data_IF_617514229410
#
_entry.id   IF_617514229410
#
_cell.length_a   1.000
_cell.length_b   1.000
_cell.length_c   1.000
_cell.angle_alpha   90.00
_cell.angle_beta   90.00
_cell.angle_gamma   90.00
#
_symmetry.space_group_name_H-M   'P 1'
#
loop_
_entity.id
_entity.type
_entity.pdbx_description
1 polymer ?
#
# COMPACT_ATOMS: atom_id res chain seq x y z
N UNK A 1 25.62 -80.96 -53.62
CA UNK A 1 25.23 -81.48 -52.45
C UNK A 1 25.81 -81.41 -51.07
N UNK A 2 25.04 -80.62 -50.22
CA UNK A 2 23.60 -80.56 -49.91
C UNK A 2 23.11 -79.19 -49.40
N UNK A 3 22.49 -78.79 -49.65
CA UNK A 3 21.46 -77.82 -49.26
C UNK A 3 20.49 -77.41 -47.75
N UNK A 4 20.57 -76.68 -46.76
CA UNK A 4 20.06 -76.53 -45.94
C UNK A 4 20.04 -75.23 -45.10
N UNK A 5 19.98 -73.98 -45.34
CA UNK A 5 18.96 -73.32 -44.79
C UNK A 5 19.04 -72.95 -43.08
N UNK A 6 18.90 -71.89 -42.77
CA UNK A 6 18.43 -71.05 -42.19
C UNK A 6 19.01 -69.49 -42.30
N UNK A 7 17.56 -68.67 -42.61
CA UNK A 7 18.08 -67.16 -42.70
C UNK A 7 16.77 -66.49 -41.69
N UNK A 8 17.13 -65.31 -41.30
CA UNK A 8 16.00 -64.19 -40.57
C UNK A 8 16.70 -64.87 -38.84
N UNK A 9 17.23 -63.52 -38.72
CA UNK A 9 16.97 -62.92 -37.60
C UNK A 9 17.63 -61.29 -37.70
N UNK A 10 17.05 -60.33 -38.68
CA UNK A 10 17.24 -59.00 -38.41
C UNK A 10 15.94 -58.92 -36.82
N UNK A 11 16.86 -58.05 -35.71
CA UNK A 11 16.10 -57.87 -35.20
C UNK A 11 16.56 -56.58 -34.08
N UNK A 12 16.13 -55.26 -34.66
CA UNK A 12 16.34 -54.19 -34.15
C UNK A 12 16.75 -53.88 -32.65
N UNK A 13 17.66 -53.76 -32.93
CA UNK A 13 18.28 -52.78 -31.38
C UNK A 13 17.97 -51.43 -31.07
N UNK A 14 16.84 -51.21 -31.21
CA UNK A 14 16.25 -50.15 -30.73
C UNK A 14 16.02 -49.66 -29.38
N UNK A 15 16.34 -48.56 -28.51
CA UNK A 15 15.38 -47.76 -27.37
C UNK A 15 15.42 -49.20 -26.00
N UNK A 16 16.28 -48.89 -25.29
CA UNK A 16 16.23 -48.30 -24.06
C UNK A 16 17.31 -47.48 -23.22
N UNK A 17 16.60 -46.40 -23.57
CA UNK A 17 17.31 -45.20 -22.65
C UNK A 17 16.77 -45.62 -21.21
N UNK A 18 17.66 -46.17 -20.06
CA UNK A 18 17.90 -46.26 -18.77
C UNK A 18 17.06 -44.90 -18.79
N UNK A 19 15.70 -44.74 -17.61
CA UNK A 19 15.18 -43.61 -17.08
C UNK A 19 16.84 -43.63 -16.20
N UNK A 20 17.58 -42.54 -16.32
CA UNK A 20 18.42 -41.93 -15.28
C UNK A 20 17.81 -41.61 -14.08
N UNK A 21 17.58 -42.38 -12.91
CA UNK A 21 16.78 -42.67 -11.71
C UNK A 21 17.78 -41.10 -10.86
N UNK A 22 17.89 -39.76 -11.05
CA UNK A 22 18.91 -38.63 -9.99
C UNK A 22 19.32 -39.56 -8.76
N UNK A 23 20.61 -39.47 -8.49
CA UNK A 23 20.96 -39.70 -7.69
C UNK A 23 20.41 -39.17 -6.31
N UNK A 24 20.56 -40.20 -5.24
CA UNK A 24 20.47 -40.12 -4.05
C UNK A 24 20.36 -38.83 -3.14
N UNK A 25 21.64 -37.63 -3.61
CA UNK A 25 22.22 -36.69 -3.41
C UNK A 25 21.56 -35.15 -3.63
N UNK A 26 21.09 -35.60 -4.99
CA UNK A 26 20.32 -34.69 -6.01
C UNK A 26 18.66 -34.90 -5.54
N UNK A 27 18.48 -35.53 -5.12
CA UNK A 27 16.76 -36.20 -4.22
C UNK A 27 16.70 -35.32 -3.05
N UNK A 28 17.57 -35.17 -2.30
CA UNK A 28 17.77 -34.76 -0.73
C UNK A 28 17.61 -33.36 -0.82
N UNK A 29 18.82 -33.24 -1.64
CA UNK A 29 19.12 -31.24 -2.24
C UNK A 29 17.96 -30.80 -2.55
N UNK A 30 17.18 -31.26 -3.49
CA UNK A 30 15.66 -30.89 -4.30
C UNK A 30 14.36 -30.81 -3.09
N UNK A 31 14.68 -31.85 -1.67
CA UNK A 31 13.61 -31.70 -0.74
C UNK A 31 14.25 -30.51 0.08
N UNK A 32 15.45 -30.68 0.57
CA UNK A 32 16.06 -29.39 1.40
C UNK A 32 15.43 -27.96 0.79
N UNK A 33 15.63 -27.65 -0.40
CA UNK A 33 15.04 -26.79 -0.97
C UNK A 33 13.76 -25.90 -1.26
N UNK A 34 13.17 -26.90 -1.58
CA UNK A 34 11.64 -27.12 -0.68
C UNK A 34 11.29 -26.84 0.04
N UNK A 35 11.91 -27.46 1.25
CA UNK A 35 11.42 -27.24 2.67
C UNK A 35 11.72 -26.16 3.03
N UNK A 36 13.20 -25.77 2.42
CA UNK A 36 13.16 -24.19 2.92
C UNK A 36 13.01 -22.91 2.16
N UNK A 37 12.32 -22.74 1.00
CA UNK A 37 10.71 -22.08 0.77
C UNK A 37 9.53 -22.09 1.42
N UNK A 38 9.12 -23.56 1.75
CA UNK A 38 8.27 -23.20 2.61
C UNK A 38 8.33 -22.92 3.90
N UNK A 39 9.70 -22.93 4.51
CA UNK A 39 10.07 -22.80 5.98
C UNK A 39 10.25 -20.95 6.23
N UNK A 40 10.52 -20.49 4.42
CA UNK A 40 10.77 -19.01 4.52
C UNK A 40 9.65 -18.61 4.34
N UNK A 41 8.37 -18.84 3.44
CA UNK A 41 6.92 -18.91 3.55
C UNK A 41 5.86 -18.69 4.86
N UNK A 42 6.85 -20.04 5.58
CA UNK A 42 5.88 -20.04 7.15
C UNK A 42 6.29 -18.81 8.02
N UNK A 43 7.52 -18.10 8.25
CA UNK A 43 8.71 -17.44 8.57
C UNK A 43 7.94 -15.85 8.49
N UNK A 44 7.79 -15.94 7.15
CA UNK A 44 7.40 -14.31 6.64
C UNK A 44 6.05 -14.56 6.35
N UNK A 45 4.75 -15.23 6.63
CA UNK A 45 3.67 -15.53 6.91
C UNK A 45 3.55 -14.34 8.28
N UNK A 46 4.32 -15.23 9.52
CA UNK A 46 4.26 -15.13 11.13
C UNK A 46 5.28 -13.66 10.82
N UNK A 47 5.66 -12.99 10.55
CA UNK A 47 6.25 -11.31 10.48
C UNK A 47 5.12 -10.61 9.69
N UNK A 48 4.32 -11.21 8.96
CA UNK A 48 3.53 -10.37 8.33
C UNK A 48 1.67 -9.76 8.84
N UNK A 49 1.88 -11.10 10.06
CA UNK A 49 1.06 -11.22 10.29
C UNK A 49 0.78 -10.31 12.25
N UNK A 50 2.08 -10.47 12.57
CA UNK A 50 2.54 -10.41 14.05
C UNK A 50 2.73 -8.87 13.96
N UNK A 51 3.62 -8.47 13.16
CA UNK A 51 4.08 -7.06 12.76
C UNK A 51 5.33 -7.24 14.38
N UNK A 52 5.88 -7.65 14.30
CA UNK A 52 6.79 -7.15 15.52
C UNK A 52 7.66 -6.10 15.18
N UNK A 53 8.46 -5.37 15.82
CA UNK A 53 9.23 -4.41 15.80
C UNK A 53 10.67 -4.87 15.35
N UNK A 54 10.68 -5.82 15.90
CA UNK A 54 11.97 -6.43 15.39
C UNK A 54 12.03 -7.31 14.13
N UNK A 55 11.14 -7.22 13.46
CA UNK A 55 11.15 -7.89 11.47
C UNK A 55 10.49 -6.54 11.00
N UNK A 56 10.56 -4.99 11.73
CA UNK A 56 10.39 -3.89 10.90
C UNK A 56 11.14 -3.80 9.77
N UNK A 57 12.10 -4.23 9.50
CA UNK A 57 13.17 -4.16 8.34
C UNK A 57 13.00 -5.72 6.90
N UNK A 58 11.83 -6.41 7.64
CA UNK A 58 10.86 -7.73 6.71
C UNK A 58 9.71 -7.13 5.93
N UNK A 59 9.32 -6.22 6.85
CA UNK A 59 7.76 -5.39 6.69
C UNK A 59 7.81 -4.33 6.20
N UNK A 60 8.94 -3.47 5.97
CA UNK A 60 9.12 -2.77 5.43
C UNK A 60 8.80 -2.87 4.00
N UNK A 61 9.18 -4.39 3.06
CA UNK A 61 9.41 -4.54 1.67
C UNK A 61 7.64 -4.90 1.61
N UNK A 62 7.38 -4.81 0.27
CA UNK A 62 5.69 -5.75 -0.41
C UNK A 62 5.73 -6.96 -0.31
N UNK A 63 4.55 -7.48 0.03
CA UNK A 63 4.37 -8.65 0.02
C UNK A 63 4.98 -9.33 -0.78
N UNK A 64 4.85 -9.14 -1.75
CA UNK A 64 5.10 -9.95 -3.67
C UNK A 64 6.50 -9.85 -3.44
N UNK A 65 7.44 -8.82 -2.97
CA UNK A 65 8.93 -9.11 -3.25
C UNK A 65 9.59 -10.31 -2.59
N UNK A 66 8.57 -10.76 -1.64
CA UNK A 66 9.34 -12.08 -0.76
C UNK A 66 9.02 -13.30 -1.99
N UNK A 67 8.21 -13.05 -3.01
CA UNK A 67 8.00 -14.35 -3.43
C UNK A 67 9.38 -14.73 -4.27
N UNK A 68 10.10 -13.72 -4.99
CA UNK A 68 11.25 -13.98 -5.81
C UNK A 68 11.82 -15.15 -5.25
N UNK A 69 12.77 -14.45 -4.28
CA UNK A 69 13.68 -15.92 -3.31
C UNK A 69 13.00 -17.25 -3.13
N UNK A 70 11.76 -16.99 -2.36
CA UNK A 70 10.64 -18.42 -2.30
C UNK A 70 10.25 -19.14 -3.98
N UNK A 71 10.05 -18.43 -5.10
CA UNK A 71 10.19 -19.46 -6.31
C UNK A 71 11.24 -19.77 -6.51
N UNK A 72 12.15 -19.11 -6.64
CA UNK A 72 13.24 -19.27 -7.01
C UNK A 72 14.09 -20.63 -6.21
N UNK A 73 14.09 -20.77 -5.16
CA UNK A 73 14.19 -21.91 -4.08
C UNK A 73 13.20 -23.17 -4.44
N UNK A 74 11.87 -22.62 -4.88
CA UNK A 74 10.66 -23.56 -4.72
C UNK A 74 11.29 -24.47 -6.71
N UNK A 75 11.41 -23.38 -7.73
CA UNK A 75 12.04 -23.55 -8.68
C UNK A 75 13.51 -24.76 -8.75
N UNK A 76 14.69 -24.61 -8.05
CA UNK A 76 15.58 -25.28 -8.07
C UNK A 76 15.40 -26.26 -7.46
N UNK A 77 14.61 -26.57 -6.48
CA UNK A 77 13.64 -27.97 -5.90
C UNK A 77 12.70 -28.82 -6.56
N UNK A 78 12.43 -28.47 -7.74
CA UNK A 78 11.59 -28.90 -8.56
C UNK A 78 11.83 -30.05 -9.35
N UNK A 79 11.19 -31.43 -9.23
CA UNK A 79 12.10 -32.65 -9.88
C UNK A 79 10.38 -33.50 -10.06
N UNK A 80 10.34 -34.39 -11.15
CA UNK A 80 9.15 -35.48 -11.27
C UNK A 80 8.96 -36.41 -9.96
N UNK A 81 9.61 -36.37 -8.72
CA UNK A 81 9.76 -37.40 -7.87
C UNK A 81 9.30 -35.95 -6.72
N UNK A 82 9.43 -34.68 -7.03
CA UNK A 82 9.18 -34.00 -5.89
C UNK A 82 7.90 -33.68 -6.02
N UNK A 83 7.20 -33.43 -7.44
CA UNK A 83 5.56 -32.63 -8.26
C UNK A 83 4.81 -32.72 -7.16
N UNK A 84 4.49 -33.44 -6.03
CA UNK A 84 3.52 -33.00 -4.97
C UNK A 84 3.79 -31.85 -3.93
N UNK A 85 5.04 -32.04 -3.64
CA UNK A 85 5.18 -31.69 -2.32
C UNK A 85 5.93 -30.37 -3.19
N UNK A 86 6.42 -30.01 -4.26
CA UNK A 86 6.71 -28.64 -4.69
C UNK A 86 5.35 -28.08 -5.36
N UNK A 87 4.02 -28.64 -5.73
CA UNK A 87 2.91 -27.77 -5.46
C UNK A 87 2.69 -27.59 -4.58
N UNK A 88 1.97 -28.06 -2.85
CA UNK A 88 1.93 -27.91 -2.11
C UNK A 88 2.66 -26.34 -1.79
N UNK A 89 4.21 -26.49 -1.69
CA UNK A 89 4.75 -25.27 -1.34
C UNK A 89 4.44 -23.76 -2.30
N UNK A 90 3.95 -24.11 -3.80
CA UNK A 90 3.38 -23.27 -4.56
C UNK A 90 1.99 -22.84 -4.05
N UNK A 91 1.52 -23.69 -3.51
CA UNK A 91 0.14 -23.31 -2.83
C UNK A 91 0.15 -22.73 -1.56
N UNK A 92 1.27 -22.93 -1.20
CA UNK A 92 1.49 -21.87 0.25
C UNK A 92 1.96 -20.65 0.12
N UNK A 93 2.71 -20.45 -0.95
CA UNK A 93 3.11 -19.39 -1.36
C UNK A 93 1.67 -18.60 -1.96
N UNK A 94 0.99 -18.88 -3.08
CA UNK A 94 0.10 -18.23 -3.09
C UNK A 94 -1.26 -17.94 -2.16
N UNK A 95 -1.27 -19.00 -1.08
CA UNK A 95 -2.33 -18.93 -0.18
C UNK A 95 -1.25 -17.32 1.02
N UNK A 96 -0.05 -17.26 1.12
CA UNK A 96 0.42 -16.15 1.86
C UNK A 96 0.34 -14.48 0.93
N UNK A 97 0.54 -15.15 -0.90
CA UNK A 97 0.04 -13.44 -1.15
C UNK A 97 -1.19 -13.69 -1.40
N UNK A 98 -1.87 -13.98 -1.04
CA UNK A 98 -3.38 -14.05 -1.06
C UNK A 98 -3.68 -13.33 0.40
N UNK A 99 -3.20 -13.64 1.72
CA UNK A 99 -3.70 -13.24 2.66
C UNK A 99 -2.90 -12.16 3.28
N UNK A 100 -2.14 -11.76 2.44
CA UNK A 100 -1.08 -10.72 2.99
C UNK A 100 -0.81 -9.75 2.04
N UNK A 101 -1.10 -9.80 0.67
CA UNK A 101 -0.87 -8.40 -0.51
C UNK A 101 -2.41 -7.82 -0.54
N UNK A 102 -2.34 -7.07 -0.72
CA UNK A 102 -3.55 -5.94 -1.37
C UNK A 102 -3.60 -5.76 -2.85
N UNK A 103 -2.71 -5.61 -3.50
CA UNK A 103 -2.37 -5.74 -4.71
C UNK A 103 -2.93 -6.64 -5.65
N UNK A 104 -3.84 -8.33 -5.38
CA UNK A 104 -4.55 -8.84 -6.27
C UNK A 104 -5.99 -8.47 -5.99
N UNK A 105 -6.18 -8.08 -5.05
CA UNK A 105 -7.52 -7.85 -4.67
C UNK A 105 -8.19 -6.40 -5.22
N UNK A 106 -6.99 -5.19 -5.28
CA UNK A 106 -7.17 -4.07 -5.84
C UNK A 106 -7.50 -4.24 -7.54
N UNK A 107 -6.12 -5.58 -8.01
CA UNK A 107 -5.53 -5.40 -9.43
C UNK A 107 -7.44 -5.53 -10.06
N UNK A 108 -7.51 -7.19 -9.14
CA UNK A 108 -8.54 -7.47 -9.74
C UNK A 108 -10.41 -7.11 -9.61
N UNK A 109 -10.45 -5.89 -8.51
CA UNK A 109 -10.96 -4.59 -8.35
C UNK A 109 -11.42 -3.70 -9.31
N UNK A 110 -10.02 -3.17 -10.26
CA UNK A 110 -9.69 -2.82 -10.95
C UNK A 110 -10.42 -3.07 -12.01
N UNK A 111 -10.35 -4.08 -12.71
CA UNK A 111 -9.81 -5.16 -13.77
C UNK A 111 -11.42 -4.80 -13.82
N UNK A 112 -12.07 -5.68 -12.89
CA UNK A 112 -13.86 -5.53 -12.94
C UNK A 112 -14.60 -4.22 -13.51
N UNK A 113 -14.26 -3.59 -12.81
CA UNK A 113 -14.71 -2.04 -12.83
C UNK A 113 -14.14 -1.58 -14.48
N UNK A 114 -13.59 -2.16 -15.14
CA UNK A 114 -13.11 -1.77 -16.79
C UNK A 114 -12.40 -0.17 -15.79
N UNK A 115 -12.24 0.95 -17.38
CA UNK A 115 -11.47 2.27 -16.98
C UNK A 115 -12.49 2.94 -16.66
N UNK A 116 -13.33 2.59 -15.90
CA UNK A 116 -14.44 3.88 -15.23
C UNK A 116 -13.89 4.66 -14.60
N UNK A 117 -12.48 5.25 -14.63
CA UNK A 117 -11.37 6.26 -14.15
C UNK A 117 -12.26 7.83 -15.06
N UNK A 118 -13.53 7.66 -15.96
CA UNK A 118 -13.87 8.67 -16.57
C UNK A 118 -15.34 8.58 -16.49
N UNK A 119 -15.94 7.45 -15.30
CA UNK A 119 -17.70 7.15 -15.06
C UNK A 119 -17.59 8.36 -14.55
N UNK A 120 -19.04 9.86 -15.03
CA UNK A 120 -19.76 10.52 -14.05
C UNK A 120 -19.92 10.26 -12.73
N UNK A 121 -19.10 11.49 -12.27
CA UNK A 121 -19.10 11.19 -10.51
C UNK A 121 -20.75 11.65 -10.22
N UNK A 122 -20.83 10.44 -9.09
CA UNK A 122 -22.42 10.73 -8.81
C UNK A 122 -22.62 12.08 -7.91
N UNK A 123 -23.45 12.70 -8.07
CA UNK A 123 -23.88 14.24 -7.10
C UNK A 123 -23.30 14.33 -6.20
N UNK A 124 -23.72 12.93 -5.40
CA UNK A 124 -23.45 13.19 -3.88
C UNK A 124 -21.58 12.66 -3.02
N UNK A 125 -21.24 12.11 -4.44
CA UNK A 125 -20.03 11.60 -4.25
C UNK A 125 -18.85 12.74 -3.28
N UNK A 126 -17.97 12.87 -2.25
CA UNK A 126 -16.89 13.98 -2.21
C UNK A 126 -15.55 13.34 -2.46
N UNK A 127 -14.80 13.77 -3.08
CA UNK A 127 -13.39 13.85 -3.64
C UNK A 127 -12.18 14.30 -2.74
N UNK A 128 -11.61 13.56 -2.14
CA UNK A 128 -10.43 13.80 -1.33
C UNK A 128 -9.45 13.64 -1.81
N UNK A 129 -8.41 14.12 -2.22
CA UNK A 129 -6.72 14.37 -3.06
C UNK A 129 -5.66 14.50 -1.90
N UNK A 130 -4.71 13.66 -1.97
CA UNK A 130 -3.93 13.38 -0.69
C UNK A 130 -2.39 13.63 -1.79
N UNK A 131 -1.49 14.42 -1.62
CA UNK A 131 -0.26 14.78 -2.16
C UNK A 131 1.07 15.29 -1.53
N UNK A 132 1.65 14.28 -1.48
CA UNK A 132 3.35 14.93 -1.09
C UNK A 132 3.74 15.71 -1.94
N UNK A 133 4.01 17.32 -1.86
CA UNK A 133 4.37 18.45 -2.51
C UNK A 133 6.05 18.41 -3.17
N UNK A 134 6.75 17.40 -2.41
CA UNK A 134 8.27 17.10 -3.04
C UNK A 134 9.23 18.65 -2.60
N UNK A 135 9.30 18.90 -1.26
CA UNK A 135 9.97 19.99 -0.60
C UNK A 135 9.42 21.45 -0.56
N UNK A 136 8.03 21.33 -0.93
CA UNK A 136 6.87 22.59 -1.23
C UNK A 136 6.90 22.88 -2.37
N UNK A 137 6.60 22.35 -3.58
CA UNK A 137 6.91 22.04 -4.85
C UNK A 137 5.86 23.01 -5.17
N UNK A 138 4.86 24.30 -5.52
CA UNK A 138 3.81 25.00 -6.10
C UNK A 138 3.04 23.84 -7.43
N UNK A 139 4.19 23.73 -7.95
CA UNK A 139 3.72 23.10 -9.35
C UNK A 139 3.09 21.26 -9.88
N UNK A 140 3.94 20.37 -8.31
CA UNK A 140 3.36 19.81 -7.77
C UNK A 140 2.22 19.71 -6.88
N UNK A 141 2.11 20.36 -6.00
CA UNK A 141 0.71 21.19 -5.62
C UNK A 141 -0.32 21.48 -6.54
N UNK A 142 -0.22 22.07 -7.48
CA UNK A 142 -1.36 22.40 -8.73
C UNK A 142 -1.72 21.19 -9.43
N UNK A 143 -1.23 20.20 -9.31
CA UNK A 143 -1.59 19.01 -10.14
C UNK A 143 -2.46 18.17 -9.74
N UNK A 144 -3.35 18.43 -8.38
CA UNK A 144 -4.22 18.18 -7.94
C UNK A 144 -5.41 18.86 -8.20
N UNK A 145 -5.43 19.94 -9.11
CA UNK A 145 -6.61 20.34 -9.75
C UNK A 145 -7.38 19.17 -10.83
N UNK A 146 -6.09 18.63 -11.19
CA UNK A 146 -6.77 17.36 -12.59
C UNK A 146 -7.83 16.59 -11.75
N UNK A 147 -7.82 16.27 -10.90
CA UNK A 147 -8.67 15.79 -10.25
C UNK A 147 -9.75 16.18 -9.79
N UNK A 148 -10.01 17.70 -10.14
CA UNK A 148 -11.36 18.09 -9.51
C UNK A 148 -11.84 17.25 -7.67
N UNK A 149 -10.76 18.05 -6.78
CA UNK A 149 -11.08 17.71 -5.34
C UNK A 149 -11.97 18.77 -5.23
N UNK A 150 -12.40 18.09 -3.90
CA UNK A 150 -13.07 18.62 -2.86
C UNK A 150 -12.33 19.41 -1.44
N UNK A 151 -11.53 17.98 -1.22
CA UNK A 151 -10.56 18.52 0.30
C UNK A 151 -9.41 17.74 -0.89
N UNK A 152 -8.72 18.66 -0.38
CA UNK A 152 -7.05 18.44 -0.79
C UNK A 152 -6.05 18.18 0.34
N UNK A 153 -5.18 17.36 0.47
CA UNK A 153 -4.03 17.21 1.77
C UNK A 153 -3.01 17.22 1.03
N UNK A 154 -2.06 18.55 1.32
CA UNK A 154 -0.88 18.55 1.11
C UNK A 154 -0.14 18.06 2.17
N UNK A 155 1.14 17.36 1.54
CA UNK A 155 2.18 17.29 2.43
C UNK A 155 3.72 17.69 2.08
N UNK A 156 4.44 18.10 2.56
CA UNK A 156 5.75 18.90 2.40
C UNK A 156 5.46 20.23 1.73
N UNK A 157 4.32 20.89 2.23
CA UNK A 157 3.48 21.72 1.45
C UNK A 157 4.07 22.66 1.48
N UNK A 158 3.79 23.75 0.24
CA UNK A 158 4.38 24.91 -0.66
C UNK A 158 4.12 25.70 1.38
N UNK A 159 4.84 27.24 1.09
CA UNK A 159 4.04 27.81 1.73
C UNK A 159 2.90 29.12 1.50
N UNK A 160 2.42 29.51 3.15
CA UNK A 160 0.64 29.56 3.20
C UNK A 160 0.48 30.67 1.94
N UNK A 161 1.51 31.37 1.49
CA UNK A 161 0.62 32.71 0.61
C UNK A 161 0.17 31.53 -0.86
N UNK A 162 1.21 30.35 -1.61
CA UNK A 162 1.14 29.39 -2.21
C UNK A 162 -0.09 28.69 -2.26
N UNK A 163 -0.44 27.85 -1.16
CA UNK A 163 -1.52 27.24 -0.59
C UNK A 163 -3.00 28.03 -0.35
N UNK A 164 -2.73 29.19 -0.04
CA UNK A 164 -4.35 30.32 -0.27
C UNK A 164 -4.71 30.46 -1.61
N UNK A 165 -3.53 30.62 -2.50
CA UNK A 165 -3.87 31.02 -3.70
C UNK A 165 -4.15 29.68 -4.50
N UNK A 166 -3.62 28.53 -4.45
CA UNK A 166 -4.48 27.45 -4.67
C UNK A 166 -5.36 26.76 -4.36
N UNK A 167 -6.06 27.61 -2.93
CA UNK A 167 -7.42 27.14 -2.26
C UNK A 167 -8.02 28.00 -3.39
N UNK A 168 -7.79 29.52 -3.69
CA UNK A 168 -8.66 30.60 -4.62
C UNK A 168 -9.14 29.78 -5.79
N UNK A 169 -8.27 29.35 -6.68
CA UNK A 169 -7.92 28.75 -7.91
C UNK A 169 -8.76 27.64 -8.00
N UNK A 170 -8.72 26.61 -7.14
CA UNK A 170 -9.88 25.48 -7.39
C UNK A 170 -11.24 25.79 -6.25
N UNK A 171 -11.26 26.57 -5.79
CA UNK A 171 -12.62 26.91 -4.94
C UNK A 171 -13.12 27.98 -4.95
N UNK A 172 -12.87 29.37 -5.68
CA UNK A 172 -12.96 30.14 -5.70
C UNK A 172 -13.29 31.10 -4.13
N UNK A 173 -14.49 32.02 -4.03
CA UNK A 173 -14.77 32.30 -2.77
C UNK A 173 -15.22 31.43 -1.61
N UNK A 174 -14.98 30.07 -1.91
CA UNK A 174 -15.72 29.06 -1.07
C UNK A 174 -14.44 28.27 -0.77
N UNK A 175 -13.02 28.81 -1.04
CA UNK A 175 -11.63 28.10 -0.54
C UNK A 175 -12.08 28.35 1.11
N UNK A 176 -12.06 27.07 1.24
CA UNK A 176 -11.26 27.06 2.84
C UNK A 176 -9.99 26.64 3.24
N UNK A 177 -8.93 26.99 4.21
CA UNK A 177 -7.64 26.52 3.86
C UNK A 177 -6.87 26.64 5.53
N UNK A 178 -6.69 25.64 6.02
CA UNK A 178 -5.16 25.68 6.87
C UNK A 178 -4.22 25.29 6.73
N UNK A 179 -3.46 25.87 7.20
CA UNK A 179 -1.47 25.64 6.98
C UNK A 179 -0.98 25.52 8.23
N UNK A 180 0.24 24.78 8.10
CA UNK A 180 1.20 24.17 8.95
C UNK A 180 2.72 24.83 8.21
N UNK A 181 3.38 24.46 8.76
CA UNK A 181 4.82 24.24 8.27
C UNK A 181 5.28 23.04 7.09
N UNK A 182 4.12 22.41 7.50
CA UNK A 182 5.02 20.97 6.33
C UNK A 182 3.52 20.58 5.79
N UNK A 183 2.20 20.59 6.32
CA UNK A 183 1.26 19.90 6.01
C UNK A 183 -0.48 21.58 5.96
N UNK A 184 -0.79 21.24 4.77
CA UNK A 184 -2.01 21.66 4.63
C UNK A 184 -3.44 20.82 4.01
N UNK A 185 -4.69 22.08 4.49
CA UNK A 185 -5.67 21.26 4.12
C UNK A 185 -6.31 22.53 3.37
N UNK A 186 -7.24 22.15 2.30
CA UNK A 186 -7.62 23.18 1.46
C UNK A 186 -9.07 22.64 1.56
N UNK A 187 -9.98 22.74 0.99
CA UNK A 187 -11.45 22.59 1.39
C UNK A 187 -12.54 23.11 0.63
N UNK A 188 -13.65 22.85 -0.45
CA UNK A 188 -14.68 23.27 -1.04
C UNK A 188 -15.49 23.32 0.31
N UNK A 189 -15.89 24.93 0.57
CA UNK A 189 -16.75 24.91 1.59
C UNK A 189 -16.54 26.32 2.35
N UNK A 190 -16.53 26.31 3.84
CA UNK A 190 -16.24 27.41 5.14
C UNK A 190 -15.59 26.44 5.44
N UNK A 191 -14.59 27.23 6.15
CA UNK A 191 -14.04 27.22 7.43
C UNK A 191 -14.04 27.15 8.72
N UNK A 192 -14.61 26.40 9.43
CA UNK A 192 -15.34 26.31 10.81
C UNK A 192 -14.06 26.77 11.87
N UNK A 193 -13.14 26.48 11.62
CA UNK A 193 -12.14 26.19 12.99
C UNK A 193 -10.99 25.55 11.97
N UNK A 194 -9.77 26.06 12.75
CA UNK A 194 -8.63 25.55 12.24
C UNK A 194 -7.51 24.95 13.84
N UNK A 195 -6.68 23.78 13.87
CA UNK A 195 -5.61 23.67 14.73
C UNK A 195 -4.23 23.28 13.53
N UNK A 196 -3.64 24.33 13.58
CA UNK A 196 -2.38 24.08 13.01
C UNK A 196 -1.82 23.14 13.63
N UNK A 197 -1.03 22.20 12.88
CA UNK A 197 0.44 21.40 13.73
C UNK A 197 1.09 22.33 14.71
N UNK A 198 0.80 22.51 15.93
CA UNK A 198 1.85 22.91 16.97
C UNK A 198 3.69 22.27 16.62
N UNK A 199 4.30 22.67 17.67
CA UNK A 199 5.86 22.67 17.33
C UNK A 199 5.96 21.02 17.36
N UNK A 200 4.63 20.50 18.17
CA UNK A 200 4.70 19.02 18.46
C UNK A 200 3.23 17.75 17.91
N UNK A 201 2.69 18.54 17.57
CA UNK A 201 1.49 17.92 16.81
C UNK A 201 1.54 17.57 15.26
N UNK A 202 1.54 15.92 15.22
CA UNK A 202 1.30 15.10 14.13
C UNK A 202 -0.01 15.27 13.01
N UNK A 203 0.30 16.95 12.65
CA UNK A 203 -0.55 17.26 11.45
C UNK A 203 -1.60 18.45 11.71
N UNK A 204 -2.09 19.26 10.19
CA UNK A 204 -2.77 20.11 10.58
C UNK A 204 -4.35 19.63 10.74
N UNK A 205 -5.27 20.02 11.74
CA UNK A 205 -6.44 19.68 11.25
C UNK A 205 -7.03 21.00 11.37
N UNK A 206 -8.41 20.75 10.18
CA UNK A 206 -9.67 21.68 9.70
C UNK A 206 -11.00 21.22 10.03
N UNK A 207 -11.70 22.47 10.55
CA UNK A 207 -12.83 21.72 10.87
C UNK A 207 -13.79 22.43 9.38
N UNK A 208 -14.27 21.81 8.23
CA UNK A 208 -14.84 22.68 7.38
C UNK A 208 -16.35 22.06 6.82
N UNK A 209 -17.18 22.75 6.55
CA UNK A 209 -18.21 23.12 5.97
C UNK A 209 -18.09 23.10 4.95
N UNK A 210 -18.81 21.45 4.20
CA UNK A 210 -18.89 21.12 2.24
C UNK A 210 -19.97 21.95 2.16
N UNK A 211 -19.86 22.36 0.64
CA UNK A 211 -21.14 22.59 0.09
C UNK A 211 -22.28 21.93 -0.02
N UNK A 212 -22.22 20.37 0.89
CA UNK A 212 -23.72 19.66 1.43
C UNK A 212 -24.15 19.99 2.24
N UNK A 213 -23.12 21.36 3.41
CA UNK A 213 -23.69 21.32 4.56
C UNK A 213 -23.08 20.27 5.46
N UNK A 214 -22.68 19.23 4.78
CA UNK A 214 -21.67 18.23 6.03
C UNK A 214 -20.79 19.24 6.44
N UNK A 215 -20.64 18.53 7.83
CA UNK A 215 -19.67 19.10 8.72
C UNK A 215 -18.64 18.19 8.75
N UNK A 216 -17.28 18.39 8.65
CA UNK A 216 -16.26 17.25 8.49
C UNK A 216 -14.70 18.19 9.16
N UNK A 217 -14.50 16.87 10.03
CA UNK A 217 -13.03 17.47 10.88
C UNK A 217 -12.03 16.64 9.62
N UNK A 218 -11.09 17.08 8.88
CA UNK A 218 -10.04 16.90 8.06
C UNK A 218 -8.90 17.40 8.60
N UNK A 219 -7.83 16.24 8.49
CA UNK A 219 -6.23 15.86 9.19
C UNK A 219 -5.58 15.88 8.30
N UNK A 220 -4.79 16.93 8.11
CA UNK A 220 -3.60 15.99 6.91
C UNK A 220 -2.39 16.24 7.72
N UNK A 221 -1.67 14.87 7.74
CA UNK A 221 -0.55 14.48 8.39
C UNK A 221 1.19 14.00 7.71
N UNK A 222 1.99 14.13 7.99
CA UNK A 222 2.85 13.70 7.43
C UNK A 222 4.04 13.45 8.95
N UNK A 223 4.11 12.12 8.81
CA UNK A 223 5.02 11.05 10.09
C UNK A 223 6.25 11.05 9.77
N UNK A 224 6.99 10.76 10.63
CA UNK A 224 9.01 10.66 10.41
C UNK A 224 8.85 9.94 9.60
N UNK A 225 10.16 10.02 8.45
CA UNK A 225 10.36 9.36 7.09
C UNK A 225 11.03 8.15 7.57
N UNK A 226 10.36 7.19 6.55
CA UNK A 226 11.53 6.03 6.84
C UNK A 226 12.78 5.93 7.01
N UNK A 227 13.79 4.89 7.39
CA UNK A 227 14.90 4.91 7.29
C UNK A 227 15.39 4.29 5.77
N UNK A 228 16.23 4.84 4.85
CA UNK A 228 16.54 4.44 3.43
C UNK A 228 17.39 3.52 3.43
N UNK A 229 17.18 2.42 4.57
CA UNK A 229 18.30 1.65 4.32
C UNK A 229 17.51 0.00 4.14
N UNK A 230 18.50 -0.73 3.55
CA UNK A 230 18.25 -2.25 2.47
C UNK A 230 19.66 -3.30 3.15
N UNK A 231 20.17 -2.70 3.73
CA UNK A 231 21.27 -3.34 4.50
C UNK A 231 21.07 -4.67 4.89
N UNK A 232 20.04 -5.78 4.37
CA UNK A 232 19.41 -6.61 5.54
C UNK A 232 20.71 -7.29 6.23
N UNK A 233 21.62 -7.66 5.88
CA UNK A 233 22.89 -8.50 6.40
C UNK A 233 23.22 -7.91 7.38
N UNK A 234 23.14 -6.16 8.25
CA UNK A 234 23.81 -5.74 9.06
C UNK A 234 22.88 -5.72 10.34
N UNK A 235 23.18 -6.11 11.33
CA UNK A 235 21.92 -6.06 12.54
C UNK A 235 21.76 -4.35 13.02
N UNK A 236 22.20 -3.37 12.73
CA UNK A 236 22.55 -2.34 12.65
C UNK A 236 21.27 -2.19 12.03
N UNK A 237 20.84 -2.16 10.84
CA UNK A 237 19.50 -2.09 9.54
C UNK A 237 18.61 -2.37 10.44
N UNK A 238 18.18 -3.67 11.37
CA UNK A 238 17.01 -4.16 12.29
C UNK A 238 16.66 -3.12 13.59
N UNK A 239 17.61 -2.47 14.06
CA UNK A 239 17.50 -1.97 15.12
C UNK A 239 17.15 -0.76 14.71
N UNK A 240 17.83 -0.23 13.40
CA UNK A 240 17.24 1.27 12.96
C UNK A 240 15.99 1.33 12.54
N UNK A 241 15.52 -0.02 11.58
CA UNK A 241 14.01 0.22 11.41
C UNK A 241 13.14 -0.19 12.60
N UNK A 242 13.41 -0.94 13.36
CA UNK A 242 12.71 -0.95 14.50
C UNK A 242 12.67 0.27 15.26
N UNK A 243 13.25 1.16 15.32
CA UNK A 243 13.45 2.57 16.21
C UNK A 243 12.56 3.20 15.35
N UNK A 244 12.48 3.26 14.50
CA UNK A 244 11.98 4.09 13.06
C UNK A 244 10.42 4.03 13.38
N UNK A 245 10.68 2.41 13.16
CA UNK A 245 8.06 2.23 13.97
C UNK A 245 8.06 2.63 14.87
N UNK A 246 8.82 2.24 16.03
CA UNK A 246 8.44 2.94 17.33
C UNK A 246 8.63 4.47 17.27
N UNK A 247 9.24 5.15 16.71
CA UNK A 247 9.24 6.64 16.72
C UNK A 247 7.83 7.03 16.25
N UNK A 248 7.83 6.21 14.52
CA UNK A 248 6.46 6.79 14.24
C UNK A 248 4.98 6.33 14.88
N UNK A 249 5.03 5.02 15.84
CA UNK A 249 4.15 4.57 16.67
C UNK A 249 3.73 5.84 17.65
N UNK A 250 4.31 6.69 18.14
CA UNK A 250 4.55 7.54 19.27
C UNK A 250 4.04 8.13 18.56
N UNK A 251 4.16 9.29 17.21
CA UNK A 251 3.55 10.24 16.61
C UNK A 251 2.04 9.60 16.32
N UNK A 252 1.85 8.31 15.61
CA UNK A 252 0.29 7.69 15.21
C UNK A 252 -0.56 7.93 16.71
N UNK A 253 0.29 7.25 18.01
CA UNK A 253 -0.37 7.36 19.09
C UNK A 253 -1.01 8.57 19.84
N UNK A 254 -0.20 9.78 19.62
CA UNK A 254 -0.37 11.62 19.78
C UNK A 254 -1.50 12.05 19.03
N UNK A 255 -1.48 11.46 17.24
CA UNK A 255 -2.54 11.90 16.57
C UNK A 255 -3.99 10.80 16.96
N UNK A 256 -3.99 10.26 17.50
CA UNK A 256 -5.13 8.72 18.15
C UNK A 256 -5.54 9.32 19.40
N UNK A 257 -4.98 9.81 19.93
CA UNK A 257 -5.41 10.84 21.70
C UNK A 257 -6.35 11.77 20.74
N UNK A 258 -5.52 13.06 20.19
CA UNK A 258 -6.23 14.11 19.83
C UNK A 258 -7.92 13.46 18.92
N UNK A 259 -7.85 12.84 18.45
CA UNK A 259 -8.67 12.46 17.61
C UNK A 259 -10.39 12.14 18.62
N UNK A 260 -9.32 10.68 19.93
CA UNK A 260 -10.04 10.81 20.84
C UNK A 260 -11.09 11.60 21.17
N UNK A 261 -10.28 12.81 21.97
CA UNK A 261 -11.18 14.04 22.54
C UNK A 261 -11.81 14.86 21.04
N UNK A 262 -12.50 14.07 20.09
CA UNK A 262 -13.35 14.65 18.94
C UNK A 262 -14.78 13.62 19.51
N UNK A 263 -15.91 14.32 19.35
CA UNK A 263 -17.15 13.48 19.64
C UNK A 263 -17.39 12.51 18.49
N UNK A 264 -17.61 11.14 18.57
CA UNK A 264 -17.64 10.11 17.92
C UNK A 264 -18.88 10.52 16.64
N UNK A 265 -19.52 11.36 16.88
CA UNK A 265 -20.34 11.95 15.71
C UNK A 265 -20.06 12.47 14.36
N UNK A 266 -18.84 12.98 14.95
CA UNK A 266 -17.97 13.74 13.91
C UNK A 266 -17.69 13.29 12.75
N UNK A 267 -17.80 13.29 11.30
CA UNK A 267 -17.33 13.41 10.47
C UNK A 267 -15.86 13.15 10.61
N UNK A 268 -15.05 12.32 10.08
CA UNK A 268 -13.35 12.32 10.00
C UNK A 268 -12.76 12.10 8.43
N UNK A 269 -11.64 12.73 8.39
CA UNK A 269 -10.98 11.92 7.16
C UNK A 269 -9.37 12.57 7.80
N UNK A 270 -8.89 11.50 7.38
CA UNK A 270 -7.24 11.75 7.73
C UNK A 270 -6.31 11.16 6.95
N UNK A 271 -5.80 11.79 6.45
CA UNK A 271 -4.94 11.60 5.45
C UNK A 271 -3.70 12.17 4.92
N UNK A 272 -2.98 12.22 4.08
CA UNK A 272 -1.26 12.29 4.02
C UNK A 272 -0.35 11.36 3.67
N UNK A 273 0.62 11.51 4.07
CA UNK A 273 2.24 10.94 4.00
C UNK A 273 2.00 10.00 5.45
N UNK A 274 2.11 8.99 5.62
CA UNK A 274 2.35 8.27 7.05
C UNK A 274 3.56 7.68 6.78
N UNK A 275 4.48 7.46 6.07
CA UNK A 275 5.76 7.14 5.86
C UNK A 275 5.70 5.39 5.81
N UNK A 276 4.65 4.75 6.48
CA UNK A 276 4.69 3.41 6.66
C UNK A 276 3.99 2.61 5.89
N UNK A 277 4.24 1.54 5.41
CA UNK A 277 3.77 0.68 4.03
C UNK A 277 2.66 0.54 5.01
N UNK A 278 1.34 0.05 3.72
CA UNK A 278 -0.22 -0.48 3.95
C UNK A 278 -0.29 -1.40 4.94
N UNK A 279 -1.12 -0.96 5.87
CA UNK A 279 -1.24 -2.70 6.83
C UNK A 279 -0.39 -2.48 8.47
N UNK A 280 0.72 -1.52 8.27
CA UNK A 280 2.07 -0.94 9.49
C UNK A 280 1.45 -1.61 11.06
N UNK A 281 2.01 -2.17 11.92
CA UNK A 281 1.40 -2.28 13.28
C UNK A 281 0.83 -1.36 13.61
N UNK A 282 1.39 0.04 13.38
CA UNK A 282 1.51 1.30 14.03
C UNK A 282 -0.03 1.82 13.78
N UNK A 283 -0.56 1.04 12.54
CA UNK A 283 -2.16 1.94 11.99
C UNK A 283 -3.45 1.06 13.12
N UNK A 284 -3.20 -0.01 13.46
CA UNK A 284 -3.75 -0.64 14.85
C UNK A 284 -4.74 0.35 15.68
N UNK A 285 -3.78 1.52 15.95
CA UNK A 285 -4.85 2.66 16.53
C UNK A 285 -4.96 3.35 16.46
N UNK A 286 -5.36 3.51 14.85
CA UNK A 286 -6.39 3.92 14.08
C UNK A 286 -7.64 3.61 13.84
N UNK A 287 -7.65 2.16 13.93
CA UNK A 287 -8.81 1.31 13.16
C UNK A 287 -9.95 1.41 14.02
N UNK A 288 -10.03 1.96 15.59
CA UNK A 288 -11.27 2.11 16.43
C UNK A 288 -12.33 3.21 15.58
N UNK A 289 -11.78 3.96 15.15
CA UNK A 289 -12.01 5.00 14.91
C UNK A 289 -12.32 5.32 13.29
N UNK A 290 -11.54 4.40 12.30
CA UNK A 290 -10.94 5.09 11.34
C UNK A 290 -11.03 3.92 10.82
N UNK A 291 -11.04 3.59 8.98
CA UNK A 291 -11.06 2.62 8.31
C UNK A 291 -9.93 3.27 6.93
N UNK A 292 -8.78 2.24 6.80
CA UNK A 292 -8.18 2.35 5.21
C UNK A 292 -8.94 2.51 4.20
N UNK A 293 -9.17 3.72 3.29
CA UNK A 293 -10.37 3.40 2.21
C UNK A 293 -9.55 3.08 0.99
N UNK A 294 -8.16 1.92 0.80
CA UNK A 294 -7.80 1.57 -0.30
C UNK A 294 -8.43 0.52 -0.18
N UNK A 295 -8.05 -0.11 1.46
CA UNK A 295 -8.74 -1.46 1.58
C UNK A 295 -10.00 -1.84 1.01
N UNK A 296 -10.83 -0.49 1.28
CA UNK A 296 -11.93 -0.58 1.18
C UNK A 296 -12.42 -0.77 -0.14
N UNK A 297 -12.03 0.19 -1.17
CA UNK A 297 -12.09 0.54 -2.42
C UNK A 297 -10.92 0.76 -3.71
N UNK A 298 -9.89 0.65 -3.22
CA UNK A 298 -8.50 0.73 -3.85
C UNK A 298 -8.58 -0.32 -5.41
N UNK A 299 -8.36 0.56 -6.04
CA UNK A 299 -8.42 0.30 -7.78
C UNK A 299 -6.98 0.10 -8.51
N UNK A 300 -6.56 -0.99 -8.67
CA UNK A 300 -5.57 -1.03 -9.78
C UNK A 300 -4.29 -1.15 -8.72
N UNK A 301 -3.09 -0.60 -9.24
CA UNK A 301 -1.88 -0.46 -8.59
C UNK A 301 -1.71 1.00 -7.34
N UNK A 302 -1.71 0.16 -6.05
CA UNK A 302 -1.77 1.59 -4.83
C UNK A 302 -0.99 2.33 -4.78
N UNK A 303 0.65 1.89 -4.89
CA UNK A 303 1.60 2.52 -4.17
C UNK A 303 1.51 3.78 -4.77
N UNK A 304 2.50 4.61 -4.01
CA UNK A 304 2.60 5.87 -4.17
C UNK A 304 4.38 6.49 -4.32
N UNK A 305 4.94 5.87 -3.83
CA UNK A 305 6.43 6.11 -3.67
C UNK A 305 7.47 5.12 -4.12
N UNK A 306 8.40 5.30 -4.94
CA UNK A 306 8.15 6.58 -5.66
C UNK A 306 7.62 6.12 -6.95
N UNK A 307 7.90 7.72 -7.73
CA UNK A 307 6.75 8.12 -8.60
C UNK A 307 6.34 7.11 -9.66
N UNK A 308 7.86 7.46 -10.33
CA UNK A 308 8.03 6.21 -11.42
C UNK A 308 8.18 4.51 -11.16
N UNK A 309 8.46 4.00 -9.79
CA UNK A 309 8.21 2.97 -9.68
C UNK A 309 8.13 2.66 -8.31
N UNK A 310 6.40 2.69 -8.21
CA UNK A 310 6.13 2.63 -6.78
C UNK A 310 5.81 1.60 -6.12
N UNK A 311 6.69 1.52 -4.85
CA UNK A 311 6.72 -0.14 -4.35
C UNK A 311 6.23 0.13 -3.41
N UNK A 312 5.84 1.32 -2.50
CA UNK A 312 5.69 1.51 -1.51
C UNK A 312 4.24 2.08 -1.62
N UNK A 313 2.97 1.90 -0.94
CA UNK A 313 1.91 2.78 -0.67
C UNK A 313 1.96 2.98 0.80
N UNK A 314 2.53 4.41 1.08
CA UNK A 314 2.96 5.08 1.95
C UNK A 314 1.81 6.04 2.09
N UNK A 315 1.45 7.05 1.08
CA UNK A 315 -0.05 7.93 1.10
C UNK A 315 -1.04 6.81 1.32
N UNK A 316 -1.14 7.11 2.35
CA UNK A 316 -2.74 7.28 2.68
C UNK A 316 -3.86 7.83 2.69
N UNK A 317 -5.62 7.71 2.63
CA UNK A 317 -6.76 8.22 3.34
C UNK A 317 -7.63 7.52 3.98
N UNK A 318 -8.06 7.59 5.23
CA UNK A 318 -8.92 7.36 6.38
C UNK A 318 -9.79 8.06 6.45
N UNK A 319 -11.09 7.13 7.05
CA UNK A 319 -12.36 7.70 6.93
C UNK A 319 -12.58 7.15 8.36
N UNK A 320 -13.47 8.04 9.02
CA UNK A 320 -14.39 7.36 9.90
C UNK A 320 -15.71 6.83 9.62
N UNK A 321 -16.66 6.21 10.37
CA UNK A 321 -18.09 5.60 9.94
C UNK A 321 -19.35 6.06 9.41
N UNK A 322 -19.04 7.26 9.12
CA UNK A 322 -19.93 8.35 8.37
C UNK A 322 -19.71 8.32 6.89
N UNK A 323 -18.83 7.42 6.66
CA UNK A 323 -18.33 7.77 5.04
C UNK A 323 -18.02 6.63 4.51
N UNK A 324 -18.27 5.99 3.37
CA UNK A 324 -17.95 4.70 2.73
C UNK A 324 -16.97 5.04 1.29
N UNK A 325 -15.85 4.41 1.76
CA UNK A 325 -15.44 5.05 0.19
C UNK A 325 -15.91 4.33 -1.35
N UNK A 326 -15.81 4.38 -2.15
CA UNK A 326 -16.30 4.02 -3.55
C UNK A 326 -15.21 3.87 -4.11
N UNK A 327 -14.02 4.51 -4.79
CA UNK A 327 -13.16 4.36 -5.36
C UNK A 327 -11.85 4.97 -4.70
N UNK A 328 -10.72 4.40 -4.64
CA UNK A 328 -9.34 4.73 -4.39
C UNK A 328 -8.46 4.62 -5.59
N UNK A 329 -7.52 5.54 -5.55
CA UNK A 329 -6.43 5.18 -7.14
C UNK A 329 -5.20 6.09 -6.59
N UNK A 330 -3.96 5.65 -6.93
CA UNK A 330 -3.01 6.35 -7.20
C UNK A 330 -2.75 6.70 -8.50
N UNK A 331 -2.55 8.24 -8.71
CA UNK A 331 -2.40 8.47 -9.88
C UNK A 331 -1.19 9.28 -10.05
N UNK A 332 -0.14 9.02 -11.27
CA UNK A 332 0.96 9.31 -11.19
C UNK A 332 0.86 10.72 -11.49
N UNK A 333 2.14 11.72 -10.65
CA UNK A 333 2.42 12.82 -11.04
C UNK A 333 3.57 13.40 -11.83
N UNK A 334 3.91 14.83 -11.73
CA UNK A 334 5.07 14.69 -13.30
C UNK A 334 6.04 15.85 -11.93
N UNK A 335 5.75 16.17 -10.80
CA UNK A 335 6.52 17.17 -10.39
C UNK A 335 6.90 16.84 -8.87
N UNK A 336 6.03 15.77 -8.30
CA UNK A 336 6.39 15.14 -7.12
C UNK A 336 7.22 13.67 -7.19
N UNK A 337 7.94 13.43 -6.29
CA UNK A 337 8.44 12.24 -6.47
C UNK A 337 7.16 11.14 -5.47
N UNK A 338 6.23 11.65 -5.00
CA UNK A 338 5.45 10.66 -4.84
C UNK A 338 4.19 10.63 -5.72
N UNK A 339 2.94 9.90 -6.05
CA UNK A 339 1.88 9.66 -7.27
C UNK A 339 0.99 10.35 -5.61
N UNK A 340 -0.13 11.59 -6.56
CA UNK A 340 -1.40 11.66 -5.50
C UNK A 340 -2.20 10.24 -5.53
N UNK A 341 -2.74 10.44 -4.07
CA UNK A 341 -3.73 9.32 -3.52
C UNK A 341 -5.68 9.94 -4.06
N UNK A 342 -6.12 9.41 -4.73
CA UNK A 342 -8.14 10.11 -5.00
C UNK A 342 -8.80 9.24 -4.42
N UNK A 343 -9.27 9.83 -3.48
CA UNK A 343 -10.56 8.87 -3.08
C UNK A 343 -11.90 9.49 -3.27
N UNK A 344 -12.80 8.46 -3.82
CA UNK A 344 -13.90 9.12 -3.77
C UNK A 344 -14.55 8.56 -2.59
N UNK A 345 -15.41 9.32 -1.86
CA UNK A 345 -16.54 8.71 -0.82
C UNK A 345 -17.46 9.41 -1.37
N UNK A 346 -18.54 8.65 -0.44
CA UNK A 346 -20.11 8.80 -0.09
C UNK A 346 -20.37 8.96 1.18
N UNK A 347 -21.50 10.27 1.95
CA UNK A 347 -21.47 10.22 3.17
C UNK A 347 -22.79 8.89 3.29
N UNK A 348 -22.61 7.98 4.36
CA UNK A 348 -23.45 6.85 5.11
C UNK A 348 -24.65 7.75 5.50
N UNK A 349 -26.32 7.43 4.71
CA UNK A 349 -27.42 8.40 5.46
C UNK A 349 -27.64 7.41 6.66
N UNK A 350 -27.50 7.90 7.80
CA UNK A 350 -27.60 7.97 9.13
C UNK A 350 -28.47 6.50 9.31
N UNK A 351 -27.74 5.44 9.88
CA UNK A 351 -28.40 4.42 10.51
C UNK A 351 -29.16 4.74 12.09
#
# INVERSE_FOLDING_TARGET
>A
MAQDTDSTAQGEREGRRIPHCAPRWARRLRLSLLSLSLALCAALAACYALRPDACAAVTLFPVWAWLAPGLVLAWAGWGRAQRRFGALVLLAWLGYLVAFAEEPRSLVRGWLRGDAQGASRAAATIRVVSLNCAGGSEVAAAEVAGAYPDIVLLQESPGRAAVEALGRRLFGAHAAAAWSRDESVLARGALLGAAPSGRHGPGTRARVRLASGTQVDVVSVRFVPPVARMDLWNPSCWRDQAANRRARRDEVRSLAGRLAGISPETPLVVGGDFNAPAGDATFRLLRPRLRDTFREAGLGWGNTAVNDFPFHRIDQIWISRHFRAVAVTARKTQHSDHRMVVCDMVRNEGQ
#
